data_IF_947741042491
#
_entry.id   IF_947741042491
#
_cell.length_a   1.000
_cell.length_b   1.000
_cell.length_c   1.000
_cell.angle_alpha   90.00
_cell.angle_beta   90.00
_cell.angle_gamma   90.00
#
_symmetry.space_group_name_H-M   'P 1'
#
loop_
_entity.id
_entity.type
_entity.pdbx_description
1 polymer ?
#
# COMPACT_ATOMS: atom_id res chain seq x y z
N UNK A 1 -8.99 -1.96 -5.95
CA UNK A 1 -8.20 -1.77 -4.65
C UNK A 1 -7.95 0.21 -4.16
N UNK A 2 -7.87 0.39 -5.57
CA UNK A 2 -7.83 2.26 -5.96
C UNK A 2 -8.72 3.26 -5.65
N UNK A 3 -9.83 2.19 -6.56
CA UNK A 3 -11.21 3.14 -5.94
C UNK A 3 -11.25 2.81 -4.56
N UNK A 4 -11.36 2.32 -3.67
CA UNK A 4 -11.47 2.34 -2.39
C UNK A 4 -11.09 3.33 -1.32
N UNK A 5 -9.25 3.22 -1.74
CA UNK A 5 -8.18 4.04 -1.04
C UNK A 5 -8.92 5.71 -1.47
N UNK A 6 -9.01 5.99 -2.65
CA UNK A 6 -9.74 6.87 -3.46
C UNK A 6 -10.82 7.56 -2.70
N UNK A 7 -12.07 6.71 -2.22
CA UNK A 7 -13.14 6.85 -1.54
C UNK A 7 -12.77 7.17 -0.16
N UNK A 8 -12.07 6.16 0.50
CA UNK A 8 -11.82 6.92 1.68
C UNK A 8 -10.64 7.93 1.85
N UNK A 9 -10.35 8.48 0.77
CA UNK A 9 -9.28 9.75 1.28
C UNK A 9 -10.58 10.89 1.11
N UNK A 10 -11.56 10.67 0.44
CA UNK A 10 -12.51 11.60 0.66
C UNK A 10 -13.79 11.89 1.30
N UNK A 11 -13.16 11.20 2.35
CA UNK A 11 -14.38 10.64 3.79
C UNK A 11 -14.66 11.88 4.55
N UNK A 12 -15.69 12.81 4.68
CA UNK A 12 -15.64 14.02 5.70
C UNK A 12 -15.61 14.07 7.01
N UNK A 13 -14.81 12.80 7.78
CA UNK A 13 -14.66 12.33 8.85
C UNK A 13 -13.17 12.54 9.01
N UNK A 14 -12.43 12.78 8.35
CA UNK A 14 -11.29 12.84 8.43
C UNK A 14 -11.01 14.43 8.49
N UNK A 15 -12.01 15.51 8.72
CA UNK A 15 -12.11 17.32 9.04
C UNK A 15 -12.19 16.72 10.40
N UNK A 16 -12.72 16.12 10.91
CA UNK A 16 -12.97 15.28 12.58
C UNK A 16 -11.84 15.01 13.30
N UNK A 17 -10.85 14.11 12.44
CA UNK A 17 -9.68 13.46 12.81
C UNK A 17 -8.88 14.21 13.40
N UNK A 18 -7.66 13.34 13.84
CA UNK A 18 -6.58 13.70 13.94
C UNK A 18 -5.55 13.05 13.25
N UNK A 19 -5.73 11.73 12.68
CA UNK A 19 -5.02 10.81 12.15
C UNK A 19 -5.49 9.60 11.70
N UNK A 20 -5.28 8.86 10.54
CA UNK A 20 -5.34 7.46 10.21
C UNK A 20 -4.90 6.68 10.12
N UNK A 21 -4.99 5.39 10.02
CA UNK A 21 -4.37 4.34 9.84
C UNK A 21 -5.15 3.62 8.78
N UNK A 22 -4.16 3.05 8.00
CA UNK A 22 -4.38 2.42 6.65
C UNK A 22 -3.83 0.50 7.22
N UNK A 23 -4.07 -0.44 7.08
CA UNK A 23 -3.81 -1.65 7.09
C UNK A 23 -4.09 -2.56 5.93
N UNK A 24 -3.20 -2.90 5.44
CA UNK A 24 -3.59 -4.14 4.11
C UNK A 24 -2.77 -5.48 4.46
N UNK A 25 -3.95 -6.07 3.70
CA UNK A 25 -2.89 -7.79 4.46
C UNK A 25 -2.96 -8.38 2.66
N UNK A 26 -2.04 -8.64 1.98
CA UNK A 26 -2.44 -9.77 0.97
C UNK A 26 -0.97 -10.40 0.30
N UNK A 27 -1.20 -11.01 -0.63
CA UNK A 27 0.56 -10.96 -1.75
C UNK A 27 0.97 -10.03 -2.28
N UNK A 28 2.13 -9.92 -2.49
CA UNK A 28 2.73 -8.87 -3.05
C UNK A 28 3.67 -8.90 -3.34
N UNK A 29 4.39 -7.63 -4.55
CA UNK A 29 5.57 -7.97 -4.97
C UNK A 29 6.37 -6.57 -4.92
N UNK A 30 7.39 -6.62 -4.95
CA UNK A 30 8.38 -5.16 -5.24
C UNK A 30 7.24 -3.87 -5.90
N UNK A 31 7.01 -2.97 -4.76
CA UNK A 31 6.35 -1.88 -5.02
C UNK A 31 4.51 -1.90 -5.09
N UNK A 32 4.18 -3.36 -5.27
CA UNK A 32 2.33 -3.48 -5.46
C UNK A 32 1.97 -4.49 -4.86
N UNK A 33 0.76 -4.46 -4.32
CA UNK A 33 -0.32 -5.98 -3.72
C UNK A 33 -0.76 -6.49 -4.76
N UNK A 34 -1.19 -7.67 -4.56
CA UNK A 34 -1.69 -8.50 -5.55
C UNK A 34 -3.35 -8.54 -4.71
N UNK A 35 -4.02 -8.54 -5.87
CA UNK A 35 -5.50 -8.06 -6.27
C UNK A 35 -5.78 -9.67 -6.12
N UNK A 36 -7.09 -10.11 -6.21
CA UNK A 36 -7.94 -11.43 -5.83
C UNK A 36 -8.04 -12.23 -7.25
N UNK A 37 -7.72 -11.73 -8.21
CA UNK A 37 -7.80 -12.33 -9.49
C UNK A 37 -6.64 -12.01 -9.89
N UNK A 38 -5.46 -11.73 -9.24
CA UNK A 38 -4.23 -12.17 -9.77
C UNK A 38 -3.56 -13.15 -10.50
N UNK A 39 -3.31 -13.33 -11.24
CA UNK A 39 -2.55 -14.25 -12.02
C UNK A 39 -1.17 -14.67 -12.74
N UNK A 40 -0.39 -15.00 -12.46
CA UNK A 40 1.12 -14.92 -13.38
C UNK A 40 1.15 -14.88 -14.41
N UNK A 41 1.75 -14.48 -15.40
CA UNK A 41 1.65 -14.31 -17.06
C UNK A 41 0.52 -13.61 -17.28
N UNK A 42 -0.44 -13.10 -16.96
CA UNK A 42 -1.58 -12.22 -17.39
C UNK A 42 -1.13 -10.52 -18.06
N UNK A 43 -1.21 -10.01 -18.82
CA UNK A 43 -1.12 -9.20 -19.57
C UNK A 43 -1.48 -7.74 -18.81
N UNK A 44 -2.67 -7.82 -17.86
CA UNK A 44 -2.68 -7.40 -16.97
C UNK A 44 -3.34 -7.84 -15.72
N UNK A 45 -2.55 -7.37 -15.18
CA UNK A 45 -2.18 -8.47 -13.90
C UNK A 45 -3.28 -7.71 -12.78
N UNK A 46 -3.98 -8.03 -12.32
CA UNK A 46 -5.06 -7.71 -10.97
C UNK A 46 -3.85 -7.05 -10.08
N UNK A 47 -3.09 -5.76 -10.00
CA UNK A 47 -2.19 -5.35 -9.09
C UNK A 47 -2.59 -4.59 -8.73
N UNK A 48 -2.02 -3.64 -7.42
CA UNK A 48 -2.23 -2.30 -6.73
C UNK A 48 -0.82 -1.71 -6.41
N UNK A 49 -0.75 -0.44 -7.25
CA UNK A 49 0.74 0.06 -6.95
C UNK A 49 0.79 0.66 -5.32
N UNK A 50 1.54 0.41 -4.77
CA UNK A 50 1.75 0.98 -3.43
C UNK A 50 1.76 2.47 -3.47
N UNK A 51 2.64 2.98 -4.83
CA UNK A 51 2.19 4.37 -5.00
C UNK A 51 1.09 5.14 -4.85
N UNK A 52 -0.14 4.65 -5.24
CA UNK A 52 -1.41 5.06 -5.62
C UNK A 52 -2.01 5.56 -3.68
N UNK A 53 -1.38 4.78 -3.19
CA UNK A 53 -2.12 5.13 -1.47
C UNK A 53 -1.04 6.55 -1.20
N UNK A 54 -0.21 6.83 -1.79
CA UNK A 54 0.32 8.30 -1.37
C UNK A 54 -0.29 8.95 -2.11
N UNK A 55 -0.27 8.72 -3.43
CA UNK A 55 -1.33 9.59 -4.45
C UNK A 55 -2.54 9.80 -3.87
N UNK A 56 -3.55 9.60 -3.51
CA UNK A 56 -4.66 9.22 -3.02
C UNK A 56 -4.38 10.25 -1.25
N UNK A 57 -3.41 10.11 -0.72
CA UNK A 57 -3.82 10.39 0.68
C UNK A 57 -2.93 11.68 1.01
N UNK A 58 -2.14 12.16 -0.22
CA UNK A 58 -1.41 13.40 -0.40
C UNK A 58 -2.03 14.36 -0.23
N UNK A 59 -1.31 16.14 0.11
CA UNK A 59 -1.99 17.15 1.01
C UNK A 59 -3.03 17.69 -0.60
N UNK A 60 -2.95 17.32 -1.73
CA UNK A 60 -3.40 17.93 -2.95
C UNK A 60 -4.60 16.83 -2.92
N UNK A 61 -4.85 15.36 -2.82
CA UNK A 61 -6.33 14.94 -2.84
C UNK A 61 -6.88 14.82 -1.67
N UNK A 62 -5.74 14.84 -0.73
CA UNK A 62 -6.59 14.23 1.00
C UNK A 62 -6.36 15.65 1.66
N UNK A 63 -7.27 16.83 1.57
CA UNK A 63 -6.51 18.28 2.48
C UNK A 63 -7.14 18.16 3.77
N UNK A 64 -8.27 17.27 3.99
CA UNK A 64 -8.87 17.15 5.09
C UNK A 64 -7.66 16.25 6.35
N UNK A 65 -6.79 15.92 6.09
CA UNK A 65 -5.52 15.30 6.42
C UNK A 65 -4.48 16.01 6.13
N UNK A 66 -4.25 17.15 6.21
CA UNK A 66 -3.25 18.08 5.57
C UNK A 66 -2.76 18.21 6.98
N UNK A 67 -1.26 18.10 7.50
CA UNK A 67 -0.83 18.37 8.70
C UNK A 67 -1.04 16.90 9.58
N UNK A 68 -1.89 15.68 9.18
CA UNK A 68 -2.28 14.88 10.17
C UNK A 68 -1.20 13.46 9.72
N UNK A 69 -0.99 12.84 10.56
CA UNK A 69 -0.37 11.69 10.40
C UNK A 69 -0.65 10.95 10.08
N UNK A 70 -0.50 10.21 8.89
CA UNK A 70 -0.99 9.23 7.63
C UNK A 70 -0.11 7.86 8.39
N UNK A 71 -0.68 6.48 8.74
CA UNK A 71 0.46 5.97 9.48
C UNK A 71 -0.01 4.38 8.20
N UNK A 72 0.97 4.17 7.42
CA UNK A 72 0.49 2.61 6.38
C UNK A 72 0.92 1.58 6.56
N UNK A 73 0.17 0.88 6.91
CA UNK A 73 1.00 -1.22 7.03
C UNK A 73 0.61 -1.71 6.41
N UNK A 74 1.68 -2.42 5.89
CA UNK A 74 1.73 -3.41 4.65
C UNK A 74 2.17 -4.68 5.16
N UNK A 75 1.80 -5.60 5.54
CA UNK A 75 1.63 -6.67 4.84
C UNK A 75 1.45 -7.51 3.79
N UNK A 76 2.44 -7.38 2.98
CA UNK A 76 3.14 -7.95 2.25
C UNK A 76 4.37 -8.51 1.23
N UNK A 77 4.73 -9.61 0.48
CA UNK A 77 5.85 -9.93 0.12
C UNK A 77 6.08 -9.26 -0.84
N UNK A 78 7.55 -8.96 -0.97
CA UNK A 78 8.01 -7.72 -2.21
C UNK A 78 8.79 -8.61 -2.74
N UNK A 79 8.90 -9.89 -3.63
CA UNK A 79 9.49 -10.39 -4.17
C UNK A 79 10.43 -11.77 -3.62
N UNK A 80 10.16 -12.57 -4.22
CA UNK A 80 10.89 -14.35 -3.86
C UNK A 80 12.03 -14.70 -3.51
N UNK A 81 12.62 -13.87 -2.60
CA UNK A 81 13.96 -14.05 -2.57
C UNK A 81 13.91 -14.26 -0.85
N UNK A 82 14.55 -15.36 -0.09
CA UNK A 82 13.90 -15.48 1.39
C UNK A 82 14.92 -13.88 1.93
N UNK A 83 14.50 -13.33 2.65
CA UNK A 83 15.66 -12.68 3.36
C UNK A 83 16.80 -12.87 3.95
N UNK A 84 16.66 -14.27 4.65
CA UNK A 84 17.61 -15.09 5.14
C UNK A 84 19.40 -14.54 4.27
N UNK A 85 19.86 -13.66 4.10
CA UNK A 85 21.17 -13.60 4.08
C UNK A 85 21.72 -14.29 5.22
N UNK A 86 22.21 -15.76 4.21
CA UNK A 86 23.00 -16.33 4.65
C UNK A 86 24.50 -16.14 4.52
N UNK A 87 25.03 -15.39 5.23
CA UNK A 87 26.48 -14.48 5.38
C UNK A 87 26.90 -15.91 6.12
N UNK A 88 27.89 -16.40 5.27
CA UNK A 88 28.37 -18.21 5.43
C UNK A 88 29.44 -17.09 4.95
N UNK A 89 30.05 -16.86 6.41
CA UNK A 89 31.96 -16.75 7.07
C UNK A 89 32.72 -17.94 6.19
N UNK A 90 33.20 -17.61 5.43
CA UNK A 90 34.26 -18.45 4.87
C UNK A 90 35.29 -18.63 5.70
N UNK A 91 36.23 -19.26 6.13
CA UNK A 91 36.95 -19.45 6.87
C UNK A 91 38.48 -19.05 6.72
#
# INVERSE_FOLDING_TARGET
MDEAVKAFSKREEHLLSDSVFMVIMSHGELGAIMGVHYKEGDPKPDVFPITNIFIHLNTENCKALVNKPKVILIHACRGGNDGSGNAWAQP
#
